data_IF_457198898152
#
_entry.id   IF_457198898152
#
_cell.length_a   1.000
_cell.length_b   1.000
_cell.length_c   1.000
_cell.angle_alpha   90.00
_cell.angle_beta   90.00
_cell.angle_gamma   90.00
#
_symmetry.space_group_name_H-M   'P 1'
#
loop_
_entity.id
_entity.type
_entity.pdbx_description
1 polymer ?
#
# COMPACT_ATOMS: atom_id res chain seq x y z
N UNK A 1 -53.76 29.55 24.90
CA UNK A 1 -53.00 29.93 23.47
C UNK A 1 -52.11 28.28 23.82
N UNK A 2 -52.01 27.51 22.88
CA UNK A 2 -51.64 27.69 21.19
C UNK A 2 -50.09 27.60 21.11
N UNK A 3 -49.63 26.72 20.43
CA UNK A 3 -48.73 26.68 19.31
C UNK A 3 -47.55 27.00 19.38
N UNK A 4 -46.79 27.16 19.14
CA UNK A 4 -45.14 27.71 18.32
C UNK A 4 -46.10 28.36 16.57
N UNK A 5 -45.09 29.32 16.52
CA UNK A 5 -43.36 28.37 15.40
C UNK A 5 -42.45 29.39 15.56
N UNK A 6 -41.45 28.72 14.60
CA UNK A 6 -40.61 29.88 14.06
C UNK A 6 -38.78 29.59 14.35
N UNK A 7 -38.19 29.37 13.85
CA UNK A 7 -36.57 29.46 13.13
C UNK A 7 -36.09 30.60 13.07
N UNK A 8 -35.17 31.22 12.91
CA UNK A 8 -33.92 31.74 12.03
C UNK A 8 -33.23 31.93 12.22
N UNK A 9 -31.82 32.08 11.38
CA UNK A 9 -30.42 31.94 11.75
C UNK A 9 -29.78 33.22 12.10
N UNK A 10 -28.11 33.22 12.17
CA UNK A 10 -26.94 34.27 11.62
C UNK A 10 -25.96 33.72 12.83
N UNK A 11 -24.92 33.13 12.34
CA UNK A 11 -23.76 33.95 11.42
C UNK A 11 -23.37 34.52 11.60
N UNK A 12 -21.84 35.00 11.62
CA UNK A 12 -20.56 34.31 11.10
C UNK A 12 -19.45 33.82 12.28
N UNK A 13 -18.55 32.83 12.37
CA UNK A 13 -17.17 33.35 12.28
C UNK A 13 -16.90 31.37 11.76
N UNK A 14 -15.48 31.02 10.95
CA UNK A 14 -15.26 31.26 10.51
C UNK A 14 -13.34 30.39 10.37
N UNK A 15 -12.70 29.66 10.13
CA UNK A 15 -11.49 29.42 9.72
C UNK A 15 -11.34 28.25 8.63
N UNK A 16 -11.35 28.87 7.54
CA UNK A 16 -11.17 27.56 6.48
C UNK A 16 -9.78 27.29 5.94
N UNK A 17 -9.79 26.17 6.32
CA UNK A 17 -8.67 25.22 5.06
C UNK A 17 -9.05 23.86 5.34
N UNK A 18 -10.27 23.60 4.48
CA UNK A 18 -10.67 22.31 4.02
C UNK A 18 -9.21 21.40 3.71
N UNK A 19 -9.27 20.19 4.18
CA UNK A 19 -8.96 19.20 3.04
C UNK A 19 -10.08 18.08 3.11
N UNK A 20 -9.74 18.44 1.41
CA UNK A 20 -11.42 17.51 0.83
C UNK A 20 -11.87 16.33 1.42
N UNK A 21 -12.95 17.10 2.57
CA UNK A 21 -12.86 14.93 3.04
C UNK A 21 -13.73 14.11 1.65
N UNK A 22 -13.22 13.37 1.09
CA UNK A 22 -13.55 12.78 0.14
C UNK A 22 -14.92 11.69 1.17
N UNK A 23 -15.65 11.49 0.62
CA UNK A 23 -16.68 10.42 1.46
C UNK A 23 -16.63 9.02 1.13
N UNK A 24 -15.38 8.67 1.27
CA UNK A 24 -14.86 7.12 0.98
C UNK A 24 -15.68 6.51 2.31
N UNK A 25 -16.76 5.43 1.98
CA UNK A 25 -17.48 4.38 2.35
C UNK A 25 -16.28 3.59 3.09
N UNK A 26 -16.28 3.37 4.50
CA UNK A 26 -15.25 3.06 5.12
C UNK A 26 -15.63 1.04 4.87
N UNK A 27 -15.89 0.85 3.96
CA UNK A 27 -15.97 -0.36 3.75
C UNK A 27 -15.15 -1.78 3.92
N UNK A 28 -14.53 -2.79 4.57
CA UNK A 28 -13.98 -3.60 5.19
C UNK A 28 -12.96 -4.64 3.75
N UNK A 29 -12.64 -3.83 2.82
CA UNK A 29 -11.92 -4.60 1.64
C UNK A 29 -10.66 -5.00 2.04
N UNK A 30 -10.61 -5.68 2.37
CA UNK A 30 -8.88 -6.80 2.40
C UNK A 30 -8.40 -6.92 1.23
N UNK A 31 -7.72 -6.45 0.62
CA UNK A 31 -7.25 -6.80 -0.44
C UNK A 31 -5.66 -7.67 -0.59
N UNK A 32 -6.09 -8.55 -1.45
CA UNK A 32 -4.48 -9.45 -1.57
C UNK A 32 -3.90 -9.97 -3.06
N UNK A 33 -3.00 -9.07 -3.26
CA UNK A 33 -2.28 -9.23 -5.00
C UNK A 33 -1.35 -9.89 -4.52
N UNK A 34 -0.63 -10.59 -5.77
CA UNK A 34 -0.13 -12.20 -6.03
C UNK A 34 1.08 -11.77 -7.38
N UNK A 35 2.26 -11.79 -7.45
CA UNK A 35 3.11 -12.07 -8.50
C UNK A 35 4.45 -12.65 -8.24
N UNK A 36 5.30 -12.53 -9.27
CA UNK A 36 6.58 -12.53 -9.10
C UNK A 36 7.39 -11.34 -8.78
N UNK A 37 8.47 -11.48 -8.20
CA UNK A 37 9.59 -10.28 -7.50
C UNK A 37 10.87 -10.66 -8.53
N UNK A 38 11.02 -10.28 -9.82
CA UNK A 38 12.26 -10.09 -10.38
C UNK A 38 13.32 -9.22 -9.84
N UNK A 39 14.53 -9.71 -9.41
CA UNK A 39 15.08 -8.94 -8.68
C UNK A 39 16.20 -7.82 -9.75
N UNK A 40 16.84 -7.67 -9.92
CA UNK A 40 18.42 -7.08 -10.49
C UNK A 40 19.53 -7.74 -10.06
N UNK A 41 19.52 -9.17 -9.34
CA UNK A 41 19.90 -9.57 -9.30
C UNK A 41 20.76 -11.16 -9.88
N UNK A 42 21.31 -11.48 -9.86
CA UNK A 42 21.95 -13.54 -10.38
C UNK A 42 21.72 -14.09 -9.89
N UNK A 43 21.25 -14.13 -8.72
CA UNK A 43 20.72 -14.78 -7.39
C UNK A 43 19.86 -15.36 -7.07
N UNK A 44 18.60 -13.96 -7.04
CA UNK A 44 17.39 -14.20 -6.69
C UNK A 44 16.34 -14.18 -8.05
N UNK A 45 16.39 -14.74 -8.37
CA UNK A 45 15.67 -14.57 -9.91
C UNK A 45 15.03 -15.68 -10.77
N UNK A 46 14.70 -17.17 -10.10
CA UNK A 46 14.06 -18.03 -10.23
C UNK A 46 12.83 -18.51 -10.26
N UNK A 47 11.95 -18.29 -8.72
CA UNK A 47 10.71 -18.43 -8.39
C UNK A 47 10.58 -17.33 -7.29
N UNK A 48 10.97 -16.09 -7.07
CA UNK A 48 10.57 -14.99 -6.08
C UNK A 48 9.32 -15.14 -6.34
N UNK A 49 8.69 -15.27 -5.39
CA UNK A 49 6.77 -14.58 -5.05
C UNK A 49 6.58 -14.01 -4.20
N UNK A 50 5.80 -12.47 -4.54
CA UNK A 50 5.81 -11.65 -3.43
C UNK A 50 4.24 -11.39 -3.39
N UNK A 51 3.84 -11.08 -2.36
CA UNK A 51 2.03 -11.07 -1.94
C UNK A 51 1.74 -9.36 -1.21
N UNK A 52 1.54 -9.18 -1.63
CA UNK A 52 0.78 -7.75 -0.86
C UNK A 52 -0.63 -7.72 -0.41
N UNK A 53 -0.68 -7.39 0.81
CA UNK A 53 -2.28 -7.87 1.71
C UNK A 53 -2.47 -5.79 2.20
N UNK A 54 -3.64 -5.48 1.61
CA UNK A 54 -3.66 -4.24 1.92
C UNK A 54 -5.14 -4.54 2.86
N UNK A 55 -5.02 -3.24 4.46
CA UNK A 55 -6.46 -3.74 4.89
C UNK A 55 -7.45 -2.18 4.47
N UNK A 56 -8.75 -2.08 4.10
CA UNK A 56 -9.45 -0.92 3.82
C UNK A 56 -9.03 -0.66 2.37
N UNK A 57 -7.91 -1.54 1.56
CA UNK A 57 -7.36 -0.75 0.44
C UNK A 57 -6.26 0.17 0.47
N UNK A 58 -6.31 1.20 -1.21
CA UNK A 58 -5.26 2.09 -1.01
C UNK A 58 -5.35 3.21 0.12
N UNK A 59 -5.57 3.44 0.83
CA UNK A 59 -5.47 4.67 1.44
C UNK A 59 -4.65 5.59 2.35
N UNK A 60 -4.47 6.39 2.02
CA UNK A 60 -2.69 7.05 2.84
C UNK A 60 -3.16 7.06 4.62
N UNK A 61 -2.33 6.23 4.95
CA UNK A 61 -2.03 5.83 6.37
C UNK A 61 -2.61 4.16 6.45
N UNK A 62 -3.11 4.13 5.95
CA UNK A 62 -3.72 2.01 5.89
C UNK A 62 -2.57 1.48 6.18
N UNK A 63 -2.64 0.47 7.02
CA UNK A 63 -1.59 -0.86 6.92
C UNK A 63 -1.22 -1.63 5.80
N UNK A 64 -0.70 -1.87 5.31
CA UNK A 64 -0.15 -2.97 4.26
C UNK A 64 0.52 -3.61 4.64
N UNK A 65 0.65 -4.99 4.13
CA UNK A 65 2.24 -5.76 4.83
C UNK A 65 2.54 -6.66 3.42
N UNK A 66 3.54 -6.81 3.09
CA UNK A 66 4.62 -7.54 2.26
C UNK A 66 4.65 -8.71 2.71
N UNK A 67 4.33 -9.85 2.07
CA UNK A 67 5.06 -11.10 2.38
C UNK A 67 5.90 -11.99 0.94
N UNK A 68 7.02 -12.23 1.27
CA UNK A 68 7.75 -12.65 0.17
C UNK A 68 8.64 -13.90 0.49
N UNK A 69 8.78 -14.66 -0.74
CA UNK A 69 9.55 -16.19 -1.00
C UNK A 69 10.60 -15.27 -1.82
N UNK A 70 12.39 -16.12 -1.05
CA UNK A 70 13.44 -15.32 -1.84
C UNK A 70 14.26 -17.11 -2.12
N UNK A 71 14.16 -17.54 -2.97
CA UNK A 71 14.54 -18.94 -3.32
C UNK A 71 16.06 -18.94 -2.74
N UNK A 72 17.20 -18.11 -2.90
CA UNK A 72 18.50 -18.14 -2.54
C UNK A 72 19.31 -16.54 -2.17
N UNK A 73 19.80 -16.94 -1.19
CA UNK A 73 20.85 -15.59 -1.11
C UNK A 73 22.28 -15.84 -1.73
N UNK A 74 22.57 -14.20 -1.82
CA UNK A 74 24.11 -14.18 -2.34
C UNK A 74 24.81 -14.72 -2.34
N UNK A 75 24.89 -15.94 -1.03
CA UNK A 75 26.02 -16.69 -0.54
C UNK A 75 25.09 -18.67 -0.89
N UNK A 76 24.71 -18.19 -2.46
CA UNK A 76 23.68 -19.40 -2.76
C UNK A 76 22.78 -20.26 -1.82
N UNK A 77 23.09 -20.00 -0.03
CA UNK A 77 22.14 -20.86 0.61
C UNK A 77 20.28 -20.76 0.61
N UNK A 78 19.50 -21.20 0.55
CA UNK A 78 17.93 -20.85 0.96
C UNK A 78 17.88 -20.02 1.63
N UNK A 79 17.07 -19.03 1.54
CA UNK A 79 16.74 -18.33 2.17
C UNK A 79 15.64 -17.42 2.85
N UNK A 80 15.34 -17.28 4.07
CA UNK A 80 14.24 -17.66 4.92
C UNK A 80 12.98 -16.09 3.80
N UNK A 81 11.52 -17.41 4.09
CA UNK A 81 10.57 -16.36 4.08
C UNK A 81 10.29 -15.03 4.92
N UNK A 82 10.18 -13.61 4.37
CA UNK A 82 9.73 -12.72 4.98
C UNK A 82 8.37 -12.33 4.80
N UNK A 83 8.03 -11.45 6.28
CA UNK A 83 6.77 -10.69 6.21
C UNK A 83 7.27 -9.47 6.98
N UNK A 84 6.69 -8.45 6.28
CA UNK A 84 6.98 -7.13 6.94
C UNK A 84 5.60 -6.02 6.61
N UNK A 85 5.49 -6.27 7.95
CA UNK A 85 4.32 -5.03 8.20
C UNK A 85 4.66 -3.33 7.67
N UNK A 86 3.75 -2.37 6.86
CA UNK A 86 4.22 -1.16 6.55
C UNK A 86 3.08 -0.30 6.43
N UNK A 87 3.11 0.89 6.03
CA UNK A 87 2.05 2.05 5.84
C UNK A 87 2.29 2.67 4.84
N UNK A 88 1.13 2.98 4.10
CA UNK A 88 1.33 3.35 3.02
C UNK A 88 1.47 5.05 2.96
N UNK A 89 2.19 5.66 2.66
CA UNK A 89 2.60 6.78 3.55
C UNK A 89 2.23 8.29 2.38
N UNK A 90 2.03 7.88 1.22
CA UNK A 90 1.52 8.36 -0.11
C UNK A 90 0.53 7.59 -1.29
N UNK A 91 -0.40 8.49 -1.02
CA UNK A 91 -1.47 8.19 -2.28
C UNK A 91 -1.65 9.19 -3.30
N UNK A 92 -1.46 9.30 -4.75
CA UNK A 92 -0.90 10.09 -5.62
C UNK A 92 -1.79 9.47 -6.64
N UNK A 93 -3.45 9.94 -6.88
CA UNK A 93 -3.96 9.31 -7.79
C UNK A 93 -4.13 7.38 -8.22
N UNK A 94 -3.00 7.39 -9.17
CA UNK A 94 -2.55 5.61 -9.36
C UNK A 94 -1.16 5.59 -8.73
N UNK A 95 -0.69 6.22 -7.89
CA UNK A 95 0.67 5.67 -7.34
C UNK A 95 0.65 5.98 -5.89
N UNK A 96 1.25 5.00 -5.05
CA UNK A 96 1.36 4.54 -3.55
C UNK A 96 2.49 4.42 -3.20
N UNK A 97 2.78 4.97 -2.27
CA UNK A 97 4.23 4.80 -1.93
C UNK A 97 4.19 3.87 -0.14
N UNK A 98 4.70 2.58 -0.30
CA UNK A 98 4.77 2.07 0.97
C UNK A 98 5.87 1.88 1.64
N UNK A 99 6.05 2.33 2.97
CA UNK A 99 7.19 2.32 3.90
C UNK A 99 6.98 0.91 5.36
N UNK A 100 8.03 0.29 5.26
CA UNK A 100 8.22 -0.92 5.38
C UNK A 100 9.17 -0.88 7.25
N UNK A 101 9.32 0.25 7.62
CA UNK A 101 10.30 0.05 8.77
C UNK A 101 11.61 0.76 8.72
N UNK A 102 11.96 1.51 9.81
CA UNK A 102 13.54 2.58 9.27
C UNK A 102 14.65 1.04 9.89
N UNK A 103 14.19 -0.09 10.69
CA UNK A 103 15.60 -0.84 10.51
C UNK A 103 15.35 -1.88 9.27
N UNK A 104 14.42 -1.75 8.47
CA UNK A 104 14.05 -2.67 7.04
C UNK A 104 14.74 -1.71 5.74
N UNK A 105 16.10 -2.49 5.27
CA UNK A 105 16.44 -2.39 4.06
C UNK A 105 16.59 -2.00 2.91
N UNK A 106 14.62 -2.40 2.97
CA UNK A 106 14.19 -1.71 1.44
C UNK A 106 12.97 -1.42 1.88
N UNK A 107 12.63 -0.47 0.50
CA UNK A 107 11.00 -0.05 0.59
C UNK A 107 10.38 -0.11 -0.89
N UNK A 108 9.18 0.27 -0.54
CA UNK A 108 8.49 -0.20 -2.43
C UNK A 108 7.65 1.18 -2.66
N UNK A 109 7.88 1.31 -3.83
CA UNK A 109 7.02 1.83 -4.79
C UNK A 109 6.32 1.53 -5.58
N UNK A 110 4.64 2.04 -5.58
CA UNK A 110 3.47 1.04 -6.58
C UNK A 110 2.91 2.02 -7.24
N UNK A 111 2.80 1.29 -8.21
CA UNK A 111 1.41 1.80 -9.52
C UNK A 111 0.24 1.04 -9.78
N UNK A 112 -0.33 1.65 -9.06
CA UNK A 112 -1.87 0.23 -8.82
C UNK A 112 -3.19 0.61 -10.14
N UNK A 113 -3.43 -0.13 -11.08
CA UNK A 113 -4.01 0.13 -12.02
C UNK A 113 -5.47 -0.93 -12.24
N UNK A 114 -6.17 -0.97 -11.57
CA UNK A 114 -7.37 -1.53 -11.33
C UNK A 114 -6.95 -2.54 -10.60
N UNK A 115 -7.26 -4.07 -11.42
CA UNK A 115 -6.76 -5.29 -10.46
C UNK A 115 -5.13 -5.84 -10.62
N UNK A 116 -4.21 -4.84 -10.86
CA UNK A 116 -3.29 -4.84 -10.99
C UNK A 116 -1.90 -3.69 -10.04
N UNK A 117 -0.94 -4.34 -9.93
CA UNK A 117 -0.30 -3.28 -8.82
C UNK A 117 1.38 -3.75 -9.45
N UNK A 118 1.86 -2.69 -10.03
CA UNK A 118 3.40 -2.23 -10.55
C UNK A 118 4.20 -2.04 -9.52
N UNK A 119 4.90 -2.59 -8.89
CA UNK A 119 5.88 -2.53 -7.41
C UNK A 119 7.41 -2.48 -7.95
N UNK A 120 8.57 -1.14 -7.19
CA UNK A 120 9.40 -1.26 -7.52
C UNK A 120 9.75 -1.36 -6.11
N UNK A 121 11.01 -2.30 -5.87
CA UNK A 121 11.94 -2.48 -4.65
C UNK A 121 13.17 -1.43 -4.83
N UNK A 122 13.30 -0.87 -3.91
CA UNK A 122 14.56 -0.32 -3.81
C UNK A 122 15.30 -0.53 -2.29
N UNK A 123 16.89 -0.64 -2.62
CA UNK A 123 17.89 -0.65 -1.31
C UNK A 123 17.50 0.36 -0.54
N UNK A 124 18.46 0.59 0.42
CA UNK A 124 18.63 2.20 1.41
C UNK A 124 19.32 2.74 0.71
N UNK A 125 20.00 2.67 -0.18
CA UNK A 125 20.29 3.64 -1.12
C UNK A 125 19.31 4.56 -1.68
N UNK A 126 18.16 3.72 -1.96
CA UNK A 126 17.06 4.52 -2.70
C UNK A 126 17.25 3.65 -4.10
N UNK A 127 18.11 3.37 -4.14
CA UNK A 127 18.67 2.32 -5.96
C UNK A 127 17.47 0.63 -6.19
N UNK A 128 17.30 0.71 -7.49
CA UNK A 128 15.97 0.18 -7.76
C UNK A 128 17.13 -1.70 -8.46
N UNK A 129 16.73 -1.95 -6.63
CA UNK A 129 16.67 -3.48 -6.55
C UNK A 129 15.58 -4.36 -7.00
N UNK A 130 14.75 -4.65 -7.55
CA UNK A 130 14.07 -5.39 -8.44
C UNK A 130 12.59 -4.34 -8.82
N UNK A 131 11.61 -5.46 -9.42
CA UNK A 131 10.68 -5.07 -9.92
C UNK A 131 9.62 -6.20 -9.38
N UNK A 132 8.19 -6.28 -9.16
CA UNK A 132 7.01 -6.79 -9.44
C UNK A 132 5.56 -6.76 -9.80
N UNK A 133 5.29 -7.46 -11.13
CA UNK A 133 3.93 -7.01 -11.42
C UNK A 133 3.07 -8.34 -10.63
N UNK A 134 2.09 -7.48 -9.74
CA UNK A 134 0.86 -8.09 -9.03
C UNK A 134 0.00 -8.24 -9.59
N UNK A 135 -1.09 -9.18 -9.03
CA UNK A 135 -2.51 -9.11 -9.30
C UNK A 135 -3.19 -9.55 -8.70
N UNK A 136 -4.93 -8.90 -8.76
CA UNK A 136 -5.57 -9.39 -7.15
C UNK A 136 -5.81 -11.05 -7.52
N UNK A 137 -5.92 -11.51 -6.29
CA UNK A 137 -6.28 -12.63 -6.18
C UNK A 137 -7.32 -13.22 -5.55
N UNK A 138 -7.75 -12.10 -4.25
CA UNK A 138 -8.44 -12.39 -3.36
C UNK A 138 -9.36 -10.76 -3.16
N UNK A 139 -9.98 -10.79 -2.98
CA UNK A 139 -10.74 -9.41 -2.23
C UNK A 139 -12.18 -9.90 -1.07
N UNK A 140 -12.26 -9.67 0.15
CA UNK A 140 -13.51 -8.66 0.83
C UNK A 140 -14.10 -7.97 -0.25
N UNK A 141 -15.65 -8.49 -0.10
CA UNK A 141 -16.61 -7.61 -0.16
C UNK A 141 -18.03 -7.46 0.64
#
# INVERSE_FOLDING_TARGET
MQTFPFITHQILFSCDTSPAQLHIPIFSNNAFYKGKLDTNTDYATENEVIILATNGGFRQGSTAVISGQFTKAANGTPKSNYSIAGTITKLAKDKIELFVGEDQYYWFVGTVSGDKITLTMKSQELADYGKAELSLFYSET
#
